data_IF_072606153158
#
_entry.id   IF_072606153158
#
_cell.length_a   1.000
_cell.length_b   1.000
_cell.length_c   1.000
_cell.angle_alpha   90.00
_cell.angle_beta   90.00
_cell.angle_gamma   90.00
#
_symmetry.space_group_name_H-M   'P 1'
#
loop_
_entity.id
_entity.type
_entity.pdbx_description
1 polymer ?
#
# COMPACT_ATOMS: atom_id res chain seq x y z
N UNK A 1 14.89 5.19 -16.93
CA UNK A 1 15.05 3.51 -16.28
C UNK A 1 16.58 3.84 -16.02
N UNK A 2 17.19 4.71 -15.34
CA UNK A 2 18.39 4.77 -14.59
C UNK A 2 18.53 4.83 -13.32
N UNK A 3 18.70 4.16 -12.24
CA UNK A 3 19.54 4.02 -10.67
C UNK A 3 18.45 4.77 -9.92
N UNK A 4 17.47 4.21 -9.13
CA UNK A 4 17.13 4.40 -7.93
C UNK A 4 17.59 3.04 -6.62
N UNK A 5 18.96 3.17 -7.31
CA UNK A 5 20.28 1.87 -6.09
C UNK A 5 20.79 2.90 -5.18
N UNK A 6 20.70 4.34 -4.97
CA UNK A 6 21.20 5.11 -4.00
C UNK A 6 21.13 5.49 -2.53
N UNK A 7 19.86 4.56 -2.32
CA UNK A 7 19.29 4.47 -0.80
C UNK A 7 20.14 3.67 -0.21
N UNK A 8 21.51 3.50 0.10
CA UNK A 8 22.58 2.88 0.74
C UNK A 8 23.54 3.56 0.99
N UNK A 9 23.68 3.11 2.66
CA UNK A 9 24.87 3.58 2.98
C UNK A 9 25.46 5.44 3.98
N UNK A 10 24.46 5.50 4.99
CA UNK A 10 24.61 6.37 5.86
C UNK A 10 23.79 6.46 6.83
N UNK A 11 22.45 6.67 6.82
CA UNK A 11 21.27 6.93 7.95
C UNK A 11 20.64 5.44 8.44
N UNK A 12 20.84 5.31 9.96
CA UNK A 12 19.84 4.71 10.58
C UNK A 12 18.59 4.32 9.83
N UNK A 13 17.82 3.00 9.65
CA UNK A 13 16.89 2.80 8.72
C UNK A 13 15.28 3.12 9.73
N UNK A 14 14.80 4.28 8.81
CA UNK A 14 13.45 4.86 9.42
C UNK A 14 12.34 4.06 9.19
N UNK A 15 11.47 4.69 10.33
CA UNK A 15 10.25 3.73 9.79
C UNK A 15 9.58 5.14 9.19
N UNK A 16 8.47 4.29 8.08
CA UNK A 16 7.90 5.16 7.32
C UNK A 16 7.03 6.10 8.05
N UNK A 17 6.57 7.03 7.06
CA UNK A 17 5.49 8.68 7.41
C UNK A 17 4.53 8.10 8.33
N UNK A 18 3.93 6.89 7.85
CA UNK A 18 2.65 6.74 8.30
C UNK A 18 2.67 5.77 9.73
N UNK A 19 3.58 4.97 9.71
CA UNK A 19 4.07 4.24 10.90
C UNK A 19 4.24 5.09 12.23
N UNK A 20 5.19 6.36 11.83
CA UNK A 20 5.42 7.65 12.81
C UNK A 20 4.34 8.14 13.24
N UNK A 21 3.05 8.32 11.78
CA UNK A 21 2.15 9.31 12.49
C UNK A 21 1.28 8.39 13.13
N UNK A 22 1.18 7.31 13.19
CA UNK A 22 0.11 6.42 13.69
C UNK A 22 0.71 5.80 15.12
N UNK A 23 2.04 5.96 15.65
CA UNK A 23 2.56 6.00 16.99
C UNK A 23 2.44 7.57 17.49
N UNK A 24 2.05 8.76 16.90
CA UNK A 24 2.19 9.91 17.45
C UNK A 24 0.13 9.50 18.60
N UNK A 25 -0.59 9.06 17.45
CA UNK A 25 -1.73 8.56 18.25
C UNK A 25 -2.38 7.24 19.21
N UNK A 26 -1.11 6.46 18.96
CA UNK A 26 -1.52 5.03 19.49
C UNK A 26 0.09 4.28 20.57
N UNK A 27 0.89 4.95 20.32
CA UNK A 27 2.09 4.89 20.83
C UNK A 27 2.54 3.17 20.25
N UNK A 28 2.31 2.57 19.58
CA UNK A 28 2.60 0.95 19.26
C UNK A 28 4.12 1.18 18.95
N UNK A 29 5.03 1.91 18.86
CA UNK A 29 6.24 1.46 18.32
C UNK A 29 7.00 1.70 20.07
N UNK A 30 7.42 0.96 20.26
CA UNK A 30 8.75 1.03 21.47
C UNK A 30 9.23 1.89 21.26
N UNK A 31 10.14 2.83 22.45
CA UNK A 31 10.87 3.92 22.82
C UNK A 31 11.90 3.58 22.25
N UNK A 32 12.93 3.99 21.74
CA UNK A 32 14.45 3.68 21.39
C UNK A 32 15.01 3.48 22.46
N UNK A 33 16.00 2.20 22.17
CA UNK A 33 17.03 1.50 23.22
C UNK A 33 16.32 0.93 24.40
N UNK A 34 14.83 0.79 23.88
CA UNK A 34 14.31 0.07 25.10
C UNK A 34 14.52 -1.50 24.82
N UNK A 35 14.09 -2.79 25.64
CA UNK A 35 14.59 -3.62 25.66
C UNK A 35 14.04 -4.36 24.36
N UNK A 36 12.24 -3.79 24.52
CA UNK A 36 11.12 -4.33 23.67
C UNK A 36 11.70 -3.76 21.57
N UNK A 37 12.34 -2.47 21.69
CA UNK A 37 12.84 -2.14 20.44
C UNK A 37 14.07 -2.71 20.24
N UNK A 38 15.03 -3.26 20.91
CA UNK A 38 16.03 -3.86 20.62
C UNK A 38 15.50 -5.54 20.26
N UNK A 39 14.48 -5.88 20.99
CA UNK A 39 14.11 -7.02 20.64
C UNK A 39 13.57 -7.59 19.12
N UNK A 40 12.36 -6.69 18.79
CA UNK A 40 11.92 -6.42 17.64
C UNK A 40 12.91 -5.70 16.15
N UNK A 41 13.71 -5.37 17.14
CA UNK A 41 15.14 -4.91 15.38
C UNK A 41 15.92 -5.88 15.48
N UNK A 42 16.23 -7.10 16.74
CA UNK A 42 16.61 -8.59 16.22
C UNK A 42 15.90 -9.00 15.56
N UNK A 43 14.44 -9.29 15.88
CA UNK A 43 13.45 -9.91 15.44
C UNK A 43 13.66 -10.25 14.01
N UNK A 44 13.53 -8.78 13.71
CA UNK A 44 13.64 -8.38 11.68
C UNK A 44 14.67 -8.25 10.84
N UNK A 45 16.14 -8.21 11.84
CA UNK A 45 16.76 -8.94 11.25
C UNK A 45 17.20 -10.21 11.18
N UNK A 46 16.80 -11.29 11.59
CA UNK A 46 16.58 -12.87 11.76
C UNK A 46 15.52 -13.41 11.51
N UNK A 47 14.37 -12.48 10.59
CA UNK A 47 13.04 -12.99 10.47
C UNK A 47 12.98 -14.38 9.72
N UNK A 48 13.76 -14.76 9.02
CA UNK A 48 13.55 -16.15 8.33
C UNK A 48 14.19 -16.81 9.09
N UNK A 49 14.71 -17.09 10.40
CA UNK A 49 14.76 -18.10 11.12
C UNK A 49 13.90 -18.05 11.92
N UNK A 50 13.50 -16.41 12.15
CA UNK A 50 12.33 -16.83 13.28
C UNK A 50 11.06 -17.48 13.17
N UNK A 51 11.26 -17.05 12.05
CA UNK A 51 9.66 -17.72 11.21
C UNK A 51 9.50 -18.96 10.31
N UNK A 52 10.73 -19.42 10.49
CA UNK A 52 10.79 -21.11 10.31
C UNK A 52 11.04 -22.07 12.07
N UNK A 53 12.05 -21.52 12.73
CA UNK A 53 12.07 -21.99 13.94
C UNK A 53 11.13 -22.26 15.32
N UNK A 54 10.68 -20.44 15.25
CA UNK A 54 9.74 -19.97 16.19
C UNK A 54 8.49 -20.03 15.69
N UNK A 55 7.91 -20.52 15.08
CA UNK A 55 6.97 -20.44 14.20
C UNK A 55 5.69 -20.55 15.14
N UNK A 56 5.69 -21.17 16.25
CA UNK A 56 4.44 -21.88 17.21
C UNK A 56 4.55 -20.68 18.51
N UNK A 57 5.94 -19.86 18.65
CA UNK A 57 5.66 -18.56 19.78
C UNK A 57 5.29 -17.48 19.10
N UNK A 58 5.74 -17.02 17.59
CA UNK A 58 4.91 -15.69 17.16
C UNK A 58 3.72 -15.38 17.45
N UNK A 59 2.87 -16.34 17.34
CA UNK A 59 1.54 -16.21 17.84
C UNK A 59 0.87 -15.29 19.45
N UNK A 60 2.19 -16.12 19.70
CA UNK A 60 1.87 -15.64 21.64
C UNK A 60 2.57 -14.34 22.30
N UNK A 61 3.05 -13.61 20.54
CA UNK A 61 3.29 -12.05 20.63
C UNK A 61 1.83 -11.28 20.71
N UNK A 62 2.06 -10.52 21.95
CA UNK A 62 0.78 -9.39 22.21
C UNK A 62 0.71 -8.45 20.54
N UNK A 63 -0.58 -8.73 19.83
CA UNK A 63 -0.93 -7.90 18.70
C UNK A 63 -0.32 -6.77 18.35
N UNK A 64 -0.19 -6.15 18.93
CA UNK A 64 0.31 -4.39 19.27
C UNK A 64 1.83 -4.49 18.81
N UNK A 65 2.46 -5.89 19.55
CA UNK A 65 3.91 -6.03 19.18
C UNK A 65 3.77 -6.54 17.71
N UNK A 66 3.24 -7.31 17.63
CA UNK A 66 2.63 -8.05 15.93
C UNK A 66 2.62 -6.63 14.94
N UNK A 67 2.21 -6.14 15.07
CA UNK A 67 2.04 -4.84 14.34
C UNK A 67 3.33 -3.89 14.34
N UNK A 68 3.61 -3.57 15.29
CA UNK A 68 4.91 -3.06 15.46
C UNK A 68 5.69 -3.72 14.44
N UNK A 69 6.25 -5.22 14.94
CA UNK A 69 7.32 -6.08 14.38
C UNK A 69 7.03 -5.97 12.50
N UNK A 70 6.07 -6.18 12.00
CA UNK A 70 5.85 -5.71 10.83
C UNK A 70 6.33 -4.47 10.23
N UNK A 71 6.33 -3.44 11.27
CA UNK A 71 6.81 -2.18 10.63
C UNK A 71 8.63 -1.96 10.82
N UNK A 72 9.11 -3.19 11.60
CA UNK A 72 10.24 -3.35 12.25
C UNK A 72 10.87 -4.16 10.85
N UNK A 73 10.33 -5.08 10.04
CA UNK A 73 10.61 -5.99 8.87
C UNK A 73 10.64 -5.05 8.15
N UNK A 74 9.58 -4.40 7.56
CA UNK A 74 10.12 -3.72 6.55
C UNK A 74 11.27 -2.13 6.99
N UNK A 75 11.01 -1.54 7.99
CA UNK A 75 12.81 -1.03 8.08
C UNK A 75 13.94 -1.51 8.29
N UNK A 76 13.93 -2.83 9.30
CA UNK A 76 15.25 -3.52 9.32
C UNK A 76 15.51 -5.05 8.58
N UNK A 77 14.11 -5.40 7.62
CA UNK A 77 14.49 -6.93 7.50
C UNK A 77 15.16 -7.07 6.01
N UNK A 78 15.34 -8.02 5.80
CA UNK A 78 16.03 -8.09 4.38
C UNK A 78 14.79 -7.89 3.45
N UNK A 79 15.56 -7.91 1.98
CA UNK A 79 14.54 -7.63 1.50
C UNK A 79 13.72 -8.85 0.46
N UNK A 80 12.69 -8.67 0.65
CA UNK A 80 11.77 -9.97 0.55
C UNK A 80 10.97 -10.69 1.68
N UNK A 81 11.98 -11.01 2.87
CA UNK A 81 11.82 -11.61 3.96
C UNK A 81 10.06 -12.05 4.02
N UNK A 82 9.31 -11.08 3.46
CA UNK A 82 8.00 -11.62 3.92
C UNK A 82 7.55 -12.46 2.70
N UNK A 83 6.74 -13.80 2.86
CA UNK A 83 5.98 -14.16 2.67
C UNK A 83 4.68 -14.50 3.06
N UNK A 84 3.42 -15.22 1.91
CA UNK A 84 2.42 -15.29 2.32
C UNK A 84 1.79 -16.48 4.03
N UNK A 85 3.31 -17.17 3.87
CA UNK A 85 3.27 -18.21 5.17
C UNK A 85 3.71 -17.86 6.67
N UNK A 86 4.57 -17.10 6.75
CA UNK A 86 5.68 -16.17 7.53
C UNK A 86 4.46 -15.31 7.97
N UNK A 87 3.60 -14.40 6.85
CA UNK A 87 2.83 -13.37 7.48
C UNK A 87 1.34 -13.90 7.92
N UNK A 88 1.28 -15.29 7.34
CA UNK A 88 -0.15 -15.98 8.19
C UNK A 88 0.18 -16.57 9.86
N UNK A 89 1.79 -16.87 9.74
CA UNK A 89 2.47 -17.20 10.67
C UNK A 89 2.15 -16.28 12.18
N UNK A 90 3.15 -15.38 11.29
CA UNK A 90 2.91 -13.84 11.99
C UNK A 90 1.43 -13.46 12.89
N UNK A 91 0.42 -13.90 12.36
CA UNK A 91 -1.30 -13.02 12.83
C UNK A 91 -1.64 -14.58 13.18
N UNK A 92 -1.63 -14.90 12.81
CA UNK A 92 -2.12 -16.85 13.67
C UNK A 92 -2.59 -16.62 15.04
N UNK A 93 -3.75 -17.10 15.06
CA UNK A 93 -4.37 -17.06 16.41
C UNK A 93 -4.06 -18.37 17.58
N UNK A 94 -3.89 -17.90 18.87
CA UNK A 94 -3.92 -19.07 19.56
C UNK A 94 -4.83 -19.48 19.68
N UNK A 95 -4.86 -21.43 19.39
CA UNK A 95 -5.80 -22.34 19.30
C UNK A 95 -5.91 -22.45 20.81
N UNK A 96 -7.41 -21.86 21.09
CA UNK A 96 -8.09 -21.83 22.27
C UNK A 96 -8.90 -20.84 23.22
N UNK A 97 -8.63 -20.04 22.44
CA UNK A 97 -9.39 -18.32 23.23
C UNK A 97 -10.26 -18.39 22.02
N UNK A 98 -11.25 -18.48 21.81
CA UNK A 98 -12.80 -17.95 21.24
C UNK A 98 -12.40 -16.64 20.67
N UNK A 99 -11.50 -15.81 20.57
CA UNK A 99 -11.91 -14.72 20.18
C UNK A 99 -10.49 -14.23 18.97
N UNK A 100 -10.61 -14.40 17.96
CA UNK A 100 -9.39 -14.29 16.79
C UNK A 100 -9.44 -12.72 17.25
N UNK A 101 -7.89 -12.37 17.52
CA UNK A 101 -7.24 -11.00 17.64
C UNK A 101 -7.12 -10.12 16.43
N UNK A 102 -7.37 -10.84 15.64
CA UNK A 102 -7.25 -10.10 14.24
C UNK A 102 -8.37 -8.74 14.20
N UNK A 103 -8.95 -8.46 15.42
CA UNK A 103 -10.15 -7.12 14.95
C UNK A 103 -9.41 -6.08 15.76
N UNK A 104 -7.91 -6.51 16.55
CA UNK A 104 -7.32 -5.51 17.23
C UNK A 104 -6.19 -4.65 16.12
N UNK A 105 -6.27 -5.12 15.38
CA UNK A 105 -5.42 -5.11 14.10
C UNK A 105 -6.10 -3.63 13.70
N UNK A 106 -5.28 -2.72 13.72
CA UNK A 106 -5.22 -1.38 13.22
C UNK A 106 -4.63 -0.68 12.02
N UNK A 107 -3.16 -1.23 12.07
CA UNK A 107 -2.39 -1.07 11.14
C UNK A 107 -1.48 -2.08 10.45
N UNK A 108 -1.44 -2.26 9.16
CA UNK A 108 -0.24 -2.82 8.53
C UNK A 108 0.97 -2.35 7.41
N UNK A 109 2.02 -2.25 7.93
CA UNK A 109 2.93 -1.41 6.73
C UNK A 109 3.57 -2.19 6.26
N UNK A 110 3.12 -2.26 4.54
CA UNK A 110 4.13 -3.47 3.93
C UNK A 110 5.04 -2.12 3.24
N UNK A 111 5.76 -1.31 3.55
CA UNK A 111 6.89 -0.49 3.22
C UNK A 111 7.64 -1.64 2.58
N UNK A 112 7.77 -1.54 0.94
CA UNK A 112 9.13 -2.13 0.29
C UNK A 112 8.86 -4.01 0.75
N UNK A 113 8.15 -3.77 1.02
CA UNK A 113 7.53 -5.57 1.55
C UNK A 113 7.16 -6.43 0.43
N UNK A 114 6.78 -6.02 -0.60
CA UNK A 114 5.54 -7.01 -1.64
C UNK A 114 6.73 -7.19 -2.59
N UNK A 115 6.79 -8.40 -3.13
CA UNK A 115 7.33 -9.22 -3.57
C UNK A 115 6.89 -10.26 -4.28
N UNK A 116 6.97 -11.32 -4.84
CA UNK A 116 6.71 -12.33 -5.58
C UNK A 116 6.10 -13.32 -4.31
N UNK A 117 6.46 -13.55 -3.55
CA UNK A 117 6.01 -14.77 -2.54
C UNK A 117 4.74 -13.35 -1.95
N UNK A 118 4.82 -12.45 -1.88
CA UNK A 118 3.73 -11.66 -1.25
C UNK A 118 3.16 -10.84 -1.69
N UNK A 119 2.01 -10.74 -2.59
CA UNK A 119 1.54 -9.76 -3.23
C UNK A 119 0.65 -9.01 -2.55
N UNK A 120 -0.42 -7.91 -3.80
CA UNK A 120 -1.81 -7.22 -3.37
C UNK A 120 -2.74 -8.08 -3.43
N UNK A 121 -2.35 -9.16 -3.90
CA UNK A 121 -3.45 -10.57 -4.09
C UNK A 121 -3.75 -10.85 -2.68
N UNK A 122 -2.79 -11.40 -2.39
CA UNK A 122 -2.41 -12.13 -0.75
C UNK A 122 -3.10 -10.85 0.12
N UNK A 123 -2.95 -10.21 0.24
CA UNK A 123 -3.07 -8.53 1.17
C UNK A 123 -4.54 -8.93 0.80
N UNK A 124 -5.00 -9.22 -0.37
CA UNK A 124 -6.60 -8.95 -0.71
C UNK A 124 -7.59 -9.85 -0.37
N UNK A 125 -6.80 -11.34 0.10
CA UNK A 125 -7.61 -12.15 0.96
C UNK A 125 -7.58 -11.74 2.17
N UNK A 126 -6.59 -11.07 2.71
CA UNK A 126 -6.81 -10.81 4.51
C UNK A 126 -7.43 -9.62 4.30
N UNK A 127 -8.16 -8.96 3.44
CA UNK A 127 -8.68 -8.18 3.98
C UNK A 127 -10.71 -8.68 3.33
N UNK A 128 -10.33 -9.80 2.86
CA UNK A 128 -11.81 -10.06 2.52
C UNK A 128 -12.19 -10.99 3.61
N UNK A 129 -13.63 -10.50 4.42
CA UNK A 129 -14.34 -11.67 4.93
C UNK A 129 -14.59 -13.11 4.59
N UNK A 130 -13.51 -14.46 4.67
CA UNK A 130 -14.21 -15.68 3.92
C UNK A 130 -14.99 -16.12 4.85
N UNK A 131 -16.31 -15.99 4.86
CA UNK A 131 -17.25 -17.38 5.05
C UNK A 131 -16.66 -18.62 5.25
N UNK A 132 -15.69 -19.15 5.62
CA UNK A 132 -15.63 -20.36 6.46
C UNK A 132 -17.11 -20.99 6.60
N UNK A 133 -18.14 -21.63 5.76
CA UNK A 133 -18.73 -22.22 6.39
C UNK A 133 -17.45 -24.08 6.69
N UNK A 134 -17.24 -23.57 8.56
CA UNK A 134 -17.24 -24.76 8.98
C UNK A 134 -17.64 -25.74 8.18
N UNK A 135 -17.17 -27.18 8.09
CA UNK A 135 -17.97 -28.30 7.66
C UNK A 135 -18.76 -28.45 8.95
N UNK A 136 -20.02 -28.47 9.22
CA UNK A 136 -20.59 -29.04 10.29
C UNK A 136 -20.39 -29.95 10.52
N UNK A 137 -19.78 -30.52 11.61
CA UNK A 137 -19.51 -31.89 12.33
C UNK A 137 -21.25 -31.93 13.09
N UNK A 138 -22.23 -31.99 12.56
CA UNK A 138 -23.05 -32.41 13.05
C UNK A 138 -23.81 -32.84 11.86
N UNK A 139 -23.85 -34.08 11.45
CA UNK A 139 -24.68 -35.14 10.61
C UNK A 139 -24.12 -36.79 10.67
N UNK A 140 -23.39 -36.54 12.13
CA UNK A 140 -23.76 -38.31 12.34
C UNK A 140 -25.07 -38.71 12.81
N UNK A 141 -25.89 -38.63 11.47
CA UNK A 141 -26.99 -39.67 11.31
C UNK A 141 -27.50 -41.31 10.92
N UNK A 142 -27.01 -41.96 12.27
CA UNK A 142 -26.80 -43.44 12.26
C UNK A 142 -28.25 -43.62 11.82
N UNK A 143 -29.15 -43.84 10.98
CA UNK A 143 -30.56 -44.46 10.13
C UNK A 143 -30.30 -45.71 9.85
N UNK A 144 -30.77 -46.29 11.20
CA UNK A 144 -31.46 -47.42 11.03
C UNK A 144 -32.83 -47.34 10.82
N UNK A 145 -33.37 -48.11 9.15
CA UNK A 145 -34.10 -49.26 9.06
C UNK A 145 -34.69 -48.81 7.15
N UNK A 146 -34.60 -50.22 6.68
CA UNK A 146 -35.33 -50.87 6.02
C UNK A 146 -34.77 -51.45 4.45
N UNK A 147 -33.94 -52.16 4.10
CA UNK A 147 -33.97 -53.45 3.60
C UNK A 147 -34.00 -53.32 1.93
N UNK A 148 -32.98 -53.79 1.33
CA UNK A 148 -33.29 -54.94 0.00
C UNK A 148 -31.99 -54.38 -0.63
N UNK A 149 -31.17 -55.43 -1.09
CA UNK A 149 -30.72 -57.07 -0.81
C UNK A 149 -29.91 -57.28 -1.15
N UNK A 150 -28.95 -58.67 -1.53
CA UNK A 150 -28.57 -59.35 -1.88
C UNK A 150 -26.83 -59.24 -2.05
N UNK A 151 -26.37 -60.17 -1.01
CA UNK A 151 -25.57 -61.31 -0.67
C UNK A 151 -24.06 -61.03 -1.34
N UNK A 152 -23.17 -60.68 -0.69
CA UNK A 152 -22.07 -62.42 -0.01
C UNK A 152 -21.08 -62.09 1.24
N UNK A 153 -21.47 -63.00 1.65
CA UNK A 153 -20.18 -63.78 3.15
C UNK A 153 -19.01 -62.91 3.03
N UNK A 154 -18.29 -62.59 4.30
CA UNK A 154 -17.91 -63.26 4.76
C UNK A 154 -17.21 -62.79 6.36
N UNK A 155 -17.41 -63.40 7.31
CA UNK A 155 -17.13 -63.35 8.65
C UNK A 155 -15.71 -62.89 9.19
N UNK A 156 -15.09 -62.21 10.19
CA UNK A 156 -15.00 -62.73 11.23
C UNK A 156 -14.81 -61.25 12.63
N UNK A 157 -14.80 -62.36 13.55
CA UNK A 157 -14.93 -61.93 14.51
C UNK A 157 -14.11 -60.39 15.37
N UNK A 158 -14.31 -59.56 16.25
CA UNK A 158 -13.50 -58.79 16.91
C UNK A 158 -12.86 -59.44 17.76
N UNK A 159 -11.54 -59.04 18.04
CA UNK A 159 -10.96 -59.83 18.99
C UNK A 159 -9.68 -57.56 19.11
N UNK A 160 -10.31 -57.57 20.32
CA UNK A 160 -9.66 -56.39 21.20
C UNK A 160 -7.99 -57.18 21.71
N UNK A 161 -6.89 -56.15 20.60
CA UNK A 161 -5.42 -56.64 20.96
C UNK A 161 -5.28 -55.20 21.16
N UNK A 162 -4.37 -54.80 22.70
CA UNK A 162 -3.87 -53.64 23.08
C UNK A 162 -2.61 -54.44 23.14
N UNK A 163 -1.47 -53.98 21.71
CA UNK A 163 -0.12 -53.99 22.06
C UNK A 163 0.31 -53.40 21.07
N UNK A 164 0.41 -52.07 20.80
CA UNK A 164 1.51 -50.96 19.95
C UNK A 164 3.28 -51.53 20.17
N UNK A 165 3.64 -52.58 19.37
CA UNK A 165 4.45 -52.66 18.80
C UNK A 165 4.84 -54.22 17.40
N UNK A 166 5.04 -53.82 16.39
CA UNK A 166 5.41 -54.98 15.91
C UNK A 166 4.05 -55.55 14.75
N UNK A 167 4.09 -54.44 13.65
CA UNK A 167 4.15 -55.35 12.68
C UNK A 167 4.36 -53.71 11.33
N UNK A 168 5.04 -53.30 11.12
CA UNK A 168 5.94 -52.90 10.10
C UNK A 168 5.56 -54.28 8.92
N UNK A 169 5.41 -53.73 7.53
CA UNK A 169 5.15 -54.35 6.29
C UNK A 169 3.90 -55.36 6.37
N UNK A 170 2.92 -54.72 5.76
CA UNK A 170 1.72 -54.80 4.64
C UNK A 170 0.50 -53.95 4.80
N UNK A 171 0.63 -52.71 4.73
CA UNK A 171 -0.50 -52.04 4.15
C UNK A 171 -0.50 -50.41 3.71
N UNK A 172 -0.21 -50.75 2.54
CA UNK A 172 -0.37 -49.37 1.71
C UNK A 172 -1.67 -48.77 1.83
N UNK A 173 -2.27 -48.34 2.79
CA UNK A 173 -3.04 -47.81 2.89
C UNK A 173 -2.91 -45.98 3.56
N UNK A 174 -3.27 -44.87 2.35
CA UNK A 174 -2.53 -43.80 3.37
C UNK A 174 -3.64 -43.20 4.69
N UNK A 175 -3.18 -43.28 5.54
CA UNK A 175 -3.48 -42.60 6.34
C UNK A 175 -3.70 -40.97 5.93
N UNK A 176 -4.66 -40.48 6.21
CA UNK A 176 -5.17 -38.64 6.35
C UNK A 176 -3.78 -37.92 6.98
N UNK A 177 -2.77 -37.51 6.41
CA UNK A 177 -2.28 -36.42 6.81
C UNK A 177 -2.85 -35.08 7.11
N UNK A 178 -3.48 -34.93 8.26
CA UNK A 178 -3.90 -33.76 8.30
C UNK A 178 -2.64 -32.77 8.56
N UNK A 179 -2.67 -32.25 7.29
CA UNK A 179 -1.66 -31.30 6.83
C UNK A 179 -2.27 -29.87 7.62
N UNK A 180 -2.35 -29.45 8.88
CA UNK A 180 -2.47 -28.23 9.60
C UNK A 180 -2.17 -26.74 8.14
N UNK A 181 -3.55 -26.25 8.02
CA UNK A 181 -3.59 -25.66 6.75
C UNK A 181 -3.76 -24.31 7.86
N UNK A 182 -2.72 -23.52 7.95
CA UNK A 182 -2.50 -21.80 8.20
C UNK A 182 -3.70 -21.35 8.10
N UNK A 183 -4.34 -20.44 8.90
CA UNK A 183 -5.83 -19.81 8.80
C UNK A 183 -5.33 -18.54 7.94
N UNK A 184 -6.35 -18.02 7.17
CA UNK A 184 -6.10 -16.52 6.24
C UNK A 184 -6.39 -15.49 7.69
N UNK A 185 -5.51 -14.73 8.38
CA UNK A 185 -5.94 -13.41 8.92
C UNK A 185 -7.26 -12.58 8.14
N UNK A 186 -8.31 -12.33 9.15
CA UNK A 186 -8.84 -11.10 8.39
C UNK A 186 -9.01 -10.43 9.90
N UNK A 187 -8.75 -8.62 9.03
CA UNK A 187 -8.40 -7.83 9.53
C UNK A 187 -10.06 -6.60 9.54
N UNK A 188 -10.87 -6.74 10.61
CA UNK A 188 -12.42 -6.22 10.24
C UNK A 188 -12.17 -4.77 10.61
N UNK A 189 -11.17 -4.46 11.46
CA UNK A 189 -11.01 -2.98 12.16
C UNK A 189 -9.59 -1.97 11.88
N UNK A 190 -8.70 -2.95 10.75
CA UNK A 190 -7.91 -2.01 10.02
C UNK A 190 -8.23 -0.67 9.55
N UNK A 191 -7.68 0.77 9.97
CA UNK A 191 -7.65 1.41 9.39
C UNK A 191 -6.51 2.20 9.07
N UNK A 192 -5.20 2.19 9.22
CA UNK A 192 -4.05 2.29 8.45
C UNK A 192 -3.15 0.97 7.63
N UNK A 193 -3.03 1.75 6.02
CA UNK A 193 -2.26 0.57 5.85
C UNK A 193 -1.21 1.68 4.50
N UNK A 194 0.05 1.01 5.02
CA UNK A 194 1.17 1.36 4.37
C UNK A 194 1.38 0.41 3.27
N UNK A 195 1.70 0.46 1.49
CA UNK A 195 2.24 0.12 1.01
C UNK A 195 3.02 0.59 0.00
N UNK A 196 4.29 2.08 0.82
CA UNK A 196 5.14 2.80 0.37
C UNK A 196 5.99 1.99 -0.63
N UNK A 197 6.54 2.40 -1.14
CA UNK A 197 8.11 1.62 -2.26
C UNK A 197 7.55 0.23 -2.38
N UNK A 198 6.69 -0.49 -3.69
CA UNK A 198 6.63 -1.47 -4.31
C UNK A 198 6.98 -2.00 -4.89
N UNK A 199 8.32 -1.27 -5.29
CA UNK A 199 9.04 -2.02 -6.31
C UNK A 199 8.69 -2.16 -7.42
N UNK A 200 9.23 -3.20 -8.04
CA UNK A 200 8.65 -3.82 -9.25
C UNK A 200 7.56 -4.39 -9.25
N UNK A 201 6.71 -4.81 -7.82
CA UNK A 201 5.44 -5.31 -7.36
C UNK A 201 4.43 -4.48 -7.74
N UNK A 202 4.26 -3.07 -7.94
CA UNK A 202 3.46 -1.82 -7.67
C UNK A 202 2.35 -2.39 -9.03
N UNK A 203 0.88 -2.48 -8.91
CA UNK A 203 0.17 -2.78 -9.78
C UNK A 203 -1.18 -2.05 -9.54
N UNK A 204 -1.47 -1.29 -10.16
CA UNK A 204 -2.79 -0.33 -9.87
C UNK A 204 -3.77 -1.39 -10.78
N UNK A 205 -3.34 -1.92 -11.44
CA UNK A 205 -5.06 -3.26 -11.58
C UNK A 205 -5.19 -3.77 -10.63
N UNK A 206 -4.18 -4.78 -9.67
CA UNK A 206 -4.91 -5.22 -8.81
C UNK A 206 -5.16 -4.18 -7.43
N UNK A 207 -4.47 -3.32 -7.41
CA UNK A 207 -4.97 -2.53 -6.40
C UNK A 207 -6.60 -1.58 -6.23
N UNK A 208 -6.20 -1.76 -7.20
CA UNK A 208 -8.08 -1.49 -8.19
C UNK A 208 -9.12 -2.88 -7.51
N UNK A 209 -8.63 -3.85 -8.08
CA UNK A 209 -9.24 -4.91 -7.97
C UNK A 209 -9.66 -5.23 -5.78
N UNK A 210 -8.67 -4.96 -5.11
CA UNK A 210 -8.52 -4.94 -3.59
C UNK A 210 -9.47 -3.62 -3.13
N UNK A 211 -9.11 -2.43 -4.37
CA UNK A 211 -9.73 -1.25 -3.54
C UNK A 211 -11.39 -1.27 -2.60
N UNK A 212 -11.90 -2.01 -3.12
CA UNK A 212 -13.19 -2.48 -2.73
C UNK A 212 -13.64 -2.40 -1.28
N UNK A 213 -12.41 -3.17 -0.91
CA UNK A 213 -12.55 -3.51 0.66
C UNK A 213 -11.65 -2.92 1.37
N UNK A 214 -11.20 -1.96 0.76
CA UNK A 214 -10.05 -0.54 1.52
C UNK A 214 -10.46 0.56 2.32
N UNK A 215 -12.24 0.63 1.81
CA UNK A 215 -13.60 1.64 2.39
C UNK A 215 -13.34 2.17 3.74
N UNK A 216 -12.83 1.45 4.89
CA UNK A 216 -12.63 1.52 5.92
C UNK A 216 -11.51 2.34 6.28
N UNK A 217 -10.51 2.11 5.43
CA UNK A 217 -8.66 2.85 5.70
C UNK A 217 -9.11 4.42 5.58
N UNK A 218 -8.19 4.86 6.56
CA UNK A 218 -8.33 6.49 6.91
C UNK A 218 -6.71 6.84 6.60
N UNK A 219 -6.03 5.77 6.62
CA UNK A 219 -4.31 6.62 6.57
C UNK A 219 -3.79 5.76 5.36
N UNK A 220 -3.51 5.81 4.44
CA UNK A 220 -2.95 5.09 3.39
C UNK A 220 -1.32 6.17 2.77
N UNK A 221 -0.54 4.77 2.85
CA UNK A 221 0.55 5.32 2.06
C UNK A 221 0.71 4.51 0.55
N UNK A 222 0.87 5.36 -0.07
CA UNK A 222 1.41 5.27 -1.41
C UNK A 222 2.53 5.60 -1.91
N UNK A 223 3.59 6.18 -1.17
CA UNK A 223 4.61 6.97 -1.57
C UNK A 223 5.71 5.58 -2.36
N UNK A 224 5.97 6.32 -3.81
CA UNK A 224 7.43 5.98 -4.39
C UNK A 224 6.32 4.83 -5.36
N UNK A 225 4.94 4.98 -5.32
CA UNK A 225 4.14 4.43 -6.42
C UNK A 225 4.81 4.76 -8.30
N UNK A 226 4.13 3.84 -8.99
CA UNK A 226 4.63 4.52 -10.16
C UNK A 226 3.27 5.18 -10.58
N UNK A 227 3.48 5.64 -12.16
CA UNK A 227 2.30 5.79 -13.06
C UNK A 227 1.43 5.46 -12.55
N UNK A 228 -0.08 5.94 -12.17
CA UNK A 228 -1.08 5.13 -12.59
C UNK A 228 -1.38 4.20 -14.40
N UNK A 229 -1.10 3.08 -14.49
CA UNK A 229 -2.25 2.50 -15.78
C UNK A 229 -2.34 1.59 -15.53
N UNK A 230 -3.16 0.94 -16.66
CA UNK A 230 -4.10 -0.31 -16.35
C UNK A 230 -2.97 -1.39 -17.30
N UNK A 231 -1.82 -0.89 -17.79
CA UNK A 231 -1.59 -1.59 -18.73
C UNK A 231 0.30 -1.17 -18.93
N UNK A 232 0.66 -1.55 -17.50
CA UNK A 232 2.04 -0.84 -17.20
C UNK A 232 3.47 -1.44 -18.13
N UNK A 233 2.58 -2.83 -18.61
CA UNK A 233 4.12 -3.05 -19.52
C UNK A 233 3.65 -2.68 -21.07
N UNK A 234 2.58 -2.30 -21.19
CA UNK A 234 2.07 -1.66 -23.15
C UNK A 234 2.66 -0.61 -23.79
N UNK A 235 3.96 0.12 -22.43
CA UNK A 235 4.26 1.70 -22.79
C UNK A 235 5.03 1.94 -24.18
N UNK A 236 5.39 0.79 -24.80
CA UNK A 236 5.83 1.07 -25.96
C UNK A 236 5.49 0.37 -27.37
N UNK A 237 4.00 -0.64 -26.57
CA UNK A 237 3.35 -1.41 -27.74
C UNK A 237 2.22 -0.69 -28.46
N UNK A 238 2.10 -0.55 -29.42
CA UNK A 238 1.09 0.07 -30.34
C UNK A 238 0.48 -0.87 -31.68
N UNK A 239 -0.54 -0.75 -31.74
CA UNK A 239 -1.54 -1.50 -32.21
C UNK A 239 -1.92 -0.65 -33.55
N UNK A 240 -1.56 -1.22 -34.65
CA UNK A 240 -1.71 -0.92 -36.14
C UNK A 240 -3.19 -1.02 -36.51
N UNK A 241 -4.05 0.19 -36.64
CA UNK A 241 -4.86 -0.02 -37.46
C UNK A 241 -4.76 0.31 -38.36
N UNK A 242 -5.76 0.31 -39.94
CA UNK A 242 -5.40 0.36 -41.47
C UNK A 242 -5.17 2.13 -41.81
N UNK A 243 -6.39 2.60 -40.29
CA UNK A 243 -6.24 4.23 -40.63
C UNK A 243 -4.82 5.08 -40.07
N UNK A 244 -4.95 4.21 -38.21
CA UNK A 244 -3.58 5.06 -37.32
C UNK A 244 -3.21 4.02 -36.71
N UNK A 245 -1.44 4.29 -36.14
CA UNK A 245 -0.85 3.66 -35.42
C UNK A 245 -1.51 4.26 -33.81
N UNK A 246 -2.37 2.96 -32.74
CA UNK A 246 -2.89 3.82 -31.70
C UNK A 246 -2.33 2.78 -30.81
N UNK A 247 -1.43 3.82 -29.48
CA UNK A 247 -1.23 2.76 -28.31
C UNK A 247 -1.96 1.37 -28.21
N UNK A 248 -1.32 0.43 -27.19
CA UNK A 248 -1.88 -0.84 -27.16
C UNK A 248 -2.97 -0.58 -25.45
N UNK A 249 -1.94 0.81 -24.85
CA UNK A 249 -2.35 1.02 -23.55
C UNK A 249 -2.75 2.71 -23.43
N UNK A 250 -3.12 3.13 -22.33
CA UNK A 250 -3.89 4.24 -22.28
C UNK A 250 -2.73 5.21 -22.01
N UNK A 251 -1.78 4.71 -21.65
CA UNK A 251 0.16 5.65 -21.56
C UNK A 251 0.63 4.92 -22.70
N UNK A 252 1.59 6.06 -23.05
CA UNK A 252 2.32 5.73 -23.68
C UNK A 252 3.89 5.84 -23.56
N UNK A 253 4.89 5.72 -23.95
CA UNK A 253 6.59 6.26 -23.28
C UNK A 253 6.27 7.71 -23.42
N UNK A 254 5.91 8.57 -24.26
CA UNK A 254 5.79 10.04 -24.40
C UNK A 254 5.08 10.15 -23.33
N UNK A 255 3.97 10.17 -22.80
CA UNK A 255 2.63 10.38 -22.40
C UNK A 255 3.32 11.59 -21.02
N UNK A 256 4.09 11.23 -20.50
CA UNK A 256 4.80 12.15 -19.18
C UNK A 256 5.58 13.18 -19.71
N UNK A 257 5.67 13.65 -21.25
CA UNK A 257 6.39 14.70 -22.12
C UNK A 257 5.28 15.20 -22.42
N UNK A 258 4.33 14.61 -23.12
CA UNK A 258 3.10 15.23 -23.53
C UNK A 258 1.94 15.53 -22.46
N UNK A 259 1.98 15.70 -21.21
CA UNK A 259 1.07 16.23 -20.31
C UNK A 259 -0.07 15.16 -20.20
N UNK A 260 -0.31 14.08 -20.78
CA UNK A 260 -1.03 13.50 -20.98
C UNK A 260 -1.84 12.41 -20.05
N UNK A 261 -2.15 13.18 -18.86
CA UNK A 261 -3.01 12.11 -17.62
C UNK A 261 -4.03 11.49 -17.37
N UNK A 262 -5.13 11.18 -18.82
CA UNK A 262 -6.01 11.11 -19.17
C UNK A 262 -6.14 9.43 -18.38
N UNK A 263 -5.49 8.75 -18.67
CA UNK A 263 -5.63 7.20 -18.22
C UNK A 263 -5.28 7.19 -16.37
N UNK A 264 -4.43 7.83 -16.48
CA UNK A 264 -3.67 7.91 -14.86
C UNK A 264 -4.78 8.42 -13.96
N UNK A 265 -5.05 9.73 -14.08
CA UNK A 265 -6.60 10.22 -13.91
C UNK A 265 -7.33 9.85 -13.70
N UNK A 266 -8.17 8.66 -14.96
CA UNK A 266 -9.15 7.71 -14.52
C UNK A 266 -9.07 6.63 -13.59
N UNK A 267 -7.73 6.01 -13.38
CA UNK A 267 -7.47 5.14 -12.54
C UNK A 267 -7.56 5.67 -11.39
N UNK A 268 -7.47 7.26 -11.03
CA UNK A 268 -7.17 7.56 -9.91
C UNK A 268 -8.60 7.52 -8.90
N UNK A 269 -9.11 8.62 -10.43
CA UNK A 269 -10.94 8.47 -10.21
C UNK A 269 -11.90 6.96 -9.71
N UNK A 270 -11.57 5.94 -10.23
CA UNK A 270 -11.64 4.56 -10.04
C UNK A 270 -11.11 4.44 -8.45
N UNK A 271 -10.16 4.62 -7.79
CA UNK A 271 -9.25 4.29 -6.69
C UNK A 271 -10.16 5.55 -5.78
N UNK A 272 -10.67 6.67 -6.24
CA UNK A 272 -11.14 7.98 -4.83
C UNK A 272 -12.55 7.00 -4.72
N UNK A 273 -12.84 6.44 -5.35
CA UNK A 273 -14.79 6.23 -5.22
C UNK A 273 -14.82 4.90 -3.88
N UNK A 274 -13.57 3.98 -4.28
CA UNK A 274 -13.61 2.65 -2.83
C UNK A 274 -12.93 2.99 -1.74
N UNK A 275 -12.00 4.56 -2.16
CA UNK A 275 -11.24 4.49 -1.07
C UNK A 275 -11.90 5.90 -0.01
N UNK A 276 -13.14 6.37 -0.29
CA UNK A 276 -13.85 7.36 0.44
C UNK A 276 -13.55 7.65 2.03
N UNK A 277 -13.45 7.00 2.95
CA UNK A 277 -13.05 7.20 4.26
C UNK A 277 -11.59 7.82 4.46
N UNK A 278 -10.94 8.22 3.52
CA UNK A 278 -9.55 8.62 3.60
C UNK A 278 -9.50 9.79 4.01
N UNK A 279 -8.73 10.42 5.27
CA UNK A 279 -8.36 11.25 5.47
C UNK A 279 -6.74 11.80 5.48
N UNK A 280 -6.17 11.07 5.62
CA UNK A 280 -4.52 11.30 5.13
C UNK A 280 -4.33 10.14 4.27
N UNK A 281 -3.48 10.72 3.46
CA UNK A 281 -2.79 9.97 1.74
C UNK A 281 -1.45 10.99 1.55
N UNK A 282 -0.85 9.43 2.13
CA UNK A 282 0.91 9.77 1.59
C UNK A 282 1.19 9.23 0.28
N UNK A 283 1.62 10.44 -0.81
CA UNK A 283 2.32 10.82 -1.80
C UNK A 283 3.46 11.04 -2.06
N UNK A 284 4.28 10.66 -1.15
CA UNK A 284 5.97 10.68 -1.24
C UNK A 284 6.68 10.29 -2.79
N UNK A 285 7.21 11.03 -3.12
CA UNK A 285 8.50 10.94 -4.20
C UNK A 285 7.56 10.43 -5.55
N UNK A 286 5.96 10.44 -5.20
CA UNK A 286 5.44 10.13 -6.47
C UNK A 286 5.69 11.14 -7.88
N UNK A 287 5.94 10.79 -9.25
CA UNK A 287 6.15 11.92 -10.37
C UNK A 287 4.47 12.17 -10.70
N UNK A 288 3.32 11.42 -10.63
CA UNK A 288 2.23 11.27 -11.48
C UNK A 288 1.24 12.54 -10.71
N UNK A 289 1.62 13.54 -9.53
CA UNK A 289 0.96 14.12 -8.65
C UNK A 289 -0.08 15.04 -9.60
N UNK A 290 0.48 15.85 -10.61
CA UNK A 290 -0.45 16.21 -11.91
C UNK A 290 -2.02 15.40 -12.02
N UNK A 291 -1.82 14.03 -11.95
CA UNK A 291 -2.76 13.44 -12.29
C UNK A 291 -4.14 13.69 -10.96
N UNK A 292 -3.60 14.24 -10.30
CA UNK A 292 -4.51 14.48 -9.41
C UNK A 292 -6.10 15.49 -9.27
N UNK A 293 -5.63 16.50 -10.52
CA UNK A 293 -5.85 17.37 -10.54
C UNK A 293 -6.30 17.87 -11.89
N UNK A 294 -5.92 17.02 -13.24
CA UNK A 294 -5.73 16.82 -14.80
C UNK A 294 -7.21 17.16 -15.29
N UNK A 295 -7.35 18.08 -15.79
CA UNK A 295 -8.66 18.32 -16.66
C UNK A 295 -8.29 18.20 -18.19
N UNK A 296 -9.52 18.06 -19.07
CA UNK A 296 -9.20 17.90 -20.15
C UNK A 296 -9.23 19.47 -20.57
N UNK A 297 -8.58 19.83 -21.55
CA UNK A 297 -8.51 21.43 -21.91
C UNK A 297 -9.99 21.25 -22.79
N UNK A 298 -10.24 20.24 -23.25
CA UNK A 298 -11.35 19.71 -24.41
C UNK A 298 -12.70 20.32 -23.91
N UNK A 299 -13.13 19.81 -22.63
CA UNK A 299 -13.76 19.79 -21.97
C UNK A 299 -14.58 21.30 -21.38
N UNK A 300 -13.05 22.23 -21.69
CA UNK A 300 -13.37 23.63 -21.22
C UNK A 300 -13.69 24.58 -22.95
N UNK A 301 -13.56 23.66 -23.84
CA UNK A 301 -13.54 24.19 -25.43
C UNK A 301 -15.75 24.09 -25.79
N UNK A 302 -15.72 23.26 -25.59
CA UNK A 302 -17.29 22.25 -25.61
C UNK A 302 -18.43 22.96 -24.71
N UNK A 303 -17.81 23.88 -23.95
CA UNK A 303 -19.04 24.53 -23.73
C UNK A 303 -19.85 25.50 -24.07
N UNK A 304 -20.25 25.41 -25.47
CA UNK A 304 -21.06 26.11 -26.29
C UNK A 304 -21.57 25.89 -27.73
N UNK A 305 -21.87 24.63 -27.72
CA UNK A 305 -22.87 23.99 -28.71
C UNK A 305 -24.10 23.17 -28.13
N UNK A 306 -25.37 23.58 -28.40
CA UNK A 306 -26.61 23.39 -28.19
C UNK A 306 -26.72 21.88 -28.74
N UNK A 307 -26.57 21.06 -28.56
CA UNK A 307 -27.56 20.02 -28.97
C UNK A 307 -27.52 18.51 -28.04
N UNK A 308 -28.43 17.98 -28.05
CA UNK A 308 -29.11 16.75 -27.21
C UNK A 308 -28.81 16.44 -25.62
N UNK A 309 -29.76 16.17 -25.08
CA UNK A 309 -29.35 16.09 -23.19
C UNK A 309 -29.47 14.89 -22.66
N UNK A 310 -29.41 14.02 -24.01
CA UNK A 310 -29.27 12.20 -23.51
C UNK A 310 -27.97 11.82 -23.62
N UNK A 311 -26.67 12.35 -24.40
CA UNK A 311 -25.37 12.11 -24.59
C UNK A 311 -24.44 12.62 -23.97
N UNK A 312 -25.55 13.79 -23.02
CA UNK A 312 -24.68 14.75 -22.14
C UNK A 312 -23.86 14.03 -20.31
N UNK A 313 -24.51 13.28 -20.32
CA UNK A 313 -24.04 12.24 -18.87
C UNK A 313 -23.04 11.93 -18.42
N UNK A 314 -22.25 11.05 -19.49
CA UNK A 314 -21.06 10.63 -19.48
C UNK A 314 -19.63 11.78 -20.12
N UNK A 315 -20.38 12.78 -20.16
CA UNK A 315 -19.37 14.05 -20.54
C UNK A 315 -19.12 15.10 -19.85
N UNK A 316 -19.81 14.74 -18.07
CA UNK A 316 -19.77 15.76 -17.26
C UNK A 316 -18.57 15.64 -15.97
N UNK A 317 -18.29 14.22 -16.26
CA UNK A 317 -17.65 14.05 -14.98
C UNK A 317 -16.32 14.11 -15.24
N UNK A 318 -15.76 14.99 -14.38
CA UNK A 318 -14.22 15.73 -14.25
C UNK A 318 -13.66 14.30 -14.26
N UNK A 319 -12.33 14.37 -15.28
CA UNK A 319 -11.40 13.21 -14.89
C UNK A 319 -10.53 13.65 -13.67
N UNK A 320 -10.26 12.80 -13.36
CA UNK A 320 -9.43 12.82 -11.67
C UNK A 320 -10.38 12.10 -10.66
N UNK A 321 -9.59 12.38 -9.30
CA UNK A 321 -10.78 12.05 -8.00
C UNK A 321 -11.45 13.59 -8.06
N UNK A 322 -12.98 13.27 -7.17
CA UNK A 322 -13.73 14.05 -6.58
C UNK A 322 -13.29 14.57 -5.31
N UNK A 323 -12.91 15.95 -5.18
CA UNK A 323 -11.79 16.23 -3.82
C UNK A 323 -13.19 16.55 -3.18
N UNK A 324 -14.30 16.75 -3.36
CA UNK A 324 -15.64 16.94 -2.83
C UNK A 324 -16.77 16.33 -2.45
N UNK A 325 -16.45 14.99 -3.52
CA UNK A 325 -17.60 13.72 -2.93
C UNK A 325 -16.56 12.93 -2.74
N UNK A 326 -15.87 12.00 -3.25
CA UNK A 326 -15.48 10.42 -2.91
C UNK A 326 -14.11 10.78 -1.84
N UNK A 327 -13.06 12.13 -1.94
CA UNK A 327 -12.21 12.14 -1.06
C UNK A 327 -12.74 13.74 -0.56
N UNK A 328 -13.89 13.55 -0.27
CA UNK A 328 -13.81 15.04 0.83
C UNK A 328 -13.79 14.58 2.00
N UNK A 329 -13.20 13.40 2.56
CA UNK A 329 -12.71 13.51 3.94
C UNK A 329 -11.29 13.85 4.03
N UNK A 330 -10.27 13.85 3.04
CA UNK A 330 -8.88 13.56 3.05
C UNK A 330 -9.03 15.31 3.54
N UNK A 331 -8.27 15.16 4.85
CA UNK A 331 -7.58 16.58 5.34
C UNK A 331 -6.28 16.38 5.08
N UNK A 332 -5.81 15.54 4.60
CA UNK A 332 -3.47 15.77 4.76
C UNK A 332 -3.49 14.94 3.65
N UNK A 333 -2.73 15.62 2.84
CA UNK A 333 -1.72 15.09 1.85
C UNK A 333 -0.18 15.38 2.25
N UNK A 334 0.19 14.44 1.83
CA UNK A 334 2.00 14.28 1.45
C UNK A 334 2.89 14.07 0.54
N UNK A 335 3.13 15.58 -0.21
CA UNK A 335 3.53 15.66 -1.44
C UNK A 335 5.07 16.03 -1.16
N UNK A 336 6.09 15.34 -0.34
CA UNK A 336 7.53 15.51 -0.10
C UNK A 336 7.90 14.83 -1.41
N UNK A 337 8.87 14.91 -1.85
CA UNK A 337 9.64 14.51 -2.87
C UNK A 337 10.70 13.29 -2.50
N UNK A 338 11.06 13.24 -1.46
CA UNK A 338 11.67 11.91 -0.76
C UNK A 338 13.44 12.67 -0.40
N UNK A 339 13.53 13.87 -0.98
CA UNK A 339 14.54 14.45 -0.73
C UNK A 339 14.92 16.43 -1.06
N UNK A 340 15.26 16.78 -0.26
CA UNK A 340 15.87 18.17 -0.51
C UNK A 340 17.02 18.61 -1.15
N UNK A 341 17.25 19.57 -2.32
CA UNK A 341 19.25 19.86 -2.60
C UNK A 341 19.66 20.60 -1.66
N UNK A 342 20.66 20.33 -1.15
CA UNK A 342 21.74 21.05 -0.61
C UNK A 342 22.78 21.39 -1.35
N UNK A 343 23.08 21.71 -2.89
CA UNK A 343 23.71 22.05 -3.55
C UNK A 343 23.14 23.77 -4.09
N UNK A 344 24.41 24.26 -2.94
CA UNK A 344 24.04 25.67 -3.22
C UNK A 344 23.91 26.09 -4.84
N UNK A 345 25.18 25.74 -5.07
CA UNK A 345 25.56 26.40 -6.68
C UNK A 345 25.25 25.37 -7.50
N UNK A 346 24.58 24.79 -7.61
CA UNK A 346 22.92 24.44 -8.71
C UNK A 346 21.54 25.42 -8.43
N UNK A 347 21.61 25.47 -7.20
CA UNK A 347 20.30 26.02 -6.87
C UNK A 347 20.48 27.43 -7.47
N UNK A 348 22.05 28.30 -7.27
CA UNK A 348 22.25 29.92 -7.64
C UNK A 348 22.21 29.76 -8.98
N UNK A 349 22.66 28.61 -9.74
CA UNK A 349 22.22 29.00 -11.09
C UNK A 349 20.74 28.71 -12.16
N UNK A 350 19.92 28.19 -11.17
CA UNK A 350 18.66 28.25 -11.38
C UNK A 350 18.01 29.74 -11.55
N UNK A 351 17.19 29.68 -12.86
CA UNK A 351 16.88 31.59 -12.62
C UNK A 351 15.83 31.78 -11.05
N UNK A 352 15.69 33.33 -10.63
CA UNK A 352 15.25 33.29 -9.34
C UNK A 352 13.78 32.94 -9.88
N UNK A 353 13.04 32.32 -8.99
CA UNK A 353 11.48 32.05 -8.96
C UNK A 353 10.83 31.94 -7.47
N UNK A 354 10.27 31.88 -7.48
CA UNK A 354 9.41 31.80 -5.89
C UNK A 354 10.15 30.06 -4.97
N UNK A 355 10.17 29.30 -5.65
CA UNK A 355 10.81 27.58 -5.32
C UNK A 355 11.88 27.83 -4.61
N UNK A 356 12.98 28.55 -5.99
CA UNK A 356 14.32 28.60 -5.44
C UNK A 356 15.07 29.13 -4.08
N UNK A 357 14.13 30.61 -4.31
CA UNK A 357 14.23 32.05 -3.26
C UNK A 357 14.15 30.80 -2.01
N UNK A 358 12.37 30.50 -1.52
CA UNK A 358 12.33 29.76 -0.56
C UNK A 358 13.29 28.66 0.01
N UNK A 359 13.44 27.84 -0.77
CA UNK A 359 14.20 26.54 -0.53
C UNK A 359 15.80 27.10 -0.04
N UNK A 360 16.66 28.28 -0.38
CA UNK A 360 18.21 28.73 -0.41
C UNK A 360 17.84 29.60 0.95
N UNK A 361 16.11 30.22 1.00
CA UNK A 361 16.46 30.69 2.72
C UNK A 361 16.34 29.45 3.67
N UNK A 362 15.28 28.62 3.35
CA UNK A 362 15.20 27.66 4.01
C UNK A 362 16.38 26.85 4.41
N UNK A 363 16.81 26.42 3.49
CA UNK A 363 18.18 26.03 3.81
C UNK A 363 19.10 26.46 4.96
N UNK A 364 19.55 28.08 5.15
CA UNK A 364 20.00 29.02 5.41
C UNK A 364 19.93 28.71 6.88
N UNK A 365 18.39 28.50 7.30
CA UNK A 365 17.67 28.20 8.86
C UNK A 365 17.53 26.69 9.38
N UNK A 366 18.05 25.64 8.26
CA UNK A 366 17.60 24.52 8.97
C UNK A 366 18.98 23.12 8.41
N UNK A 367 19.58 24.34 7.98
CA UNK A 367 20.83 23.14 7.01
C UNK A 367 21.54 22.27 8.11
N UNK A 368 21.57 22.77 9.04
CA UNK A 368 22.34 22.35 10.57
C UNK A 368 21.27 21.51 11.67
N UNK A 369 20.33 21.37 11.10
CA UNK A 369 19.54 20.97 11.56
C UNK A 369 19.67 19.55 11.79
N UNK A 370 19.58 18.47 13.04
CA UNK A 370 19.35 16.97 12.65
C UNK A 370 18.57 16.41 12.63
N UNK A 371 17.14 16.97 12.50
CA UNK A 371 16.14 16.65 12.59
C UNK A 371 15.52 16.38 10.95
N UNK A 372 16.20 17.12 10.05
CA UNK A 372 15.90 17.56 8.86
C UNK A 372 17.64 16.58 7.50
N UNK A 373 18.04 16.64 8.37
CA UNK A 373 19.27 16.19 8.03
C UNK A 373 19.69 15.28 6.65
N UNK A 374 18.25 13.84 7.36
CA UNK A 374 18.26 12.78 6.45
C UNK A 374 17.41 13.23 5.05
N UNK A 375 16.37 14.45 4.78
CA UNK A 375 16.01 14.84 3.68
C UNK A 375 17.09 15.81 3.11
N UNK A 376 18.07 15.98 3.58
CA UNK A 376 19.05 16.83 2.34
C UNK A 376 20.24 15.90 2.29
N UNK A 377 20.19 16.13 0.89
CA UNK A 377 20.71 15.88 -0.68
C UNK A 377 21.66 16.37 -1.34
N UNK A 378 23.29 16.51 -0.91
CA UNK A 378 24.19 17.36 -1.53
C UNK A 378 24.95 16.77 -2.68
N UNK A 379 24.58 15.43 -2.55
CA UNK A 379 24.96 14.58 -3.70
C UNK A 379 24.74 14.89 -4.89
N UNK A 380 23.27 15.14 -5.43
CA UNK A 380 22.53 15.37 -6.76
C UNK A 380 22.88 16.91 -7.03
N UNK A 381 22.91 17.13 -8.36
CA UNK A 381 23.46 18.25 -8.37
C UNK A 381 22.93 18.78 -10.14
N UNK A 382 23.43 19.99 -10.56
CA UNK A 382 22.63 19.79 -12.16
C UNK A 382 21.61 19.71 -12.22
N UNK A 383 21.56 19.37 -13.34
CA UNK A 383 20.37 18.50 -13.77
C UNK A 383 19.05 18.18 -13.03
N UNK A 384 19.50 17.20 -11.70
CA UNK A 384 18.84 16.45 -10.89
C UNK A 384 18.05 17.83 -9.92
N UNK A 385 18.45 18.76 -9.63
CA UNK A 385 18.30 20.23 -9.15
C UNK A 385 17.29 20.58 -9.87
N UNK A 386 17.37 20.73 -10.77
CA UNK A 386 16.22 21.79 -12.02
C UNK A 386 15.35 20.55 -11.83
N UNK A 387 15.47 19.42 -12.52
CA UNK A 387 14.23 18.72 -12.32
C UNK A 387 13.34 18.62 -10.82
N UNK A 388 14.07 18.53 -9.78
CA UNK A 388 13.50 18.42 -8.18
C UNK A 388 12.52 19.81 -8.15
N UNK A 389 13.35 20.59 -8.86
CA UNK A 389 12.49 22.25 -8.31
C UNK A 389 11.56 21.96 -9.57
N UNK A 390 11.79 21.35 -11.07
CA UNK A 390 10.44 21.90 -11.98
C UNK A 390 9.24 21.08 -11.45
N UNK A 391 9.58 19.59 -10.89
CA UNK A 391 8.43 18.62 -9.61
C UNK A 391 7.85 19.53 -9.26
N UNK A 392 9.01 20.36 -7.78
CA UNK A 392 8.07 20.95 -7.04
C UNK A 392 7.40 22.28 -7.08
N UNK A 393 7.47 23.01 -8.12
CA UNK A 393 6.80 23.74 -8.98
C UNK A 393 5.11 23.25 -9.25
N UNK A 394 5.08 22.05 -10.06
CA UNK A 394 4.71 21.43 -10.46
C UNK A 394 3.52 20.58 -9.20
N UNK A 395 4.09 20.16 -8.10
CA UNK A 395 3.60 19.83 -6.72
C UNK A 395 2.32 21.28 -5.91
N UNK A 396 3.45 22.52 -5.99
CA UNK A 396 2.37 23.28 -6.05
C UNK A 396 1.50 24.05 -6.52
N UNK A 397 1.57 23.32 -7.77
CA UNK A 397 -0.15 23.89 -8.59
C UNK A 397 -1.14 23.00 -8.16
N UNK A 398 -0.52 21.91 -8.20
CA UNK A 398 -1.44 20.78 -7.99
C UNK A 398 -2.20 20.90 -6.50
N UNK A 399 -1.03 21.47 -5.46
CA UNK A 399 -1.44 21.94 -4.23
C UNK A 399 -3.33 22.95 -4.77
N UNK A 400 -2.82 24.02 -5.22
CA UNK A 400 -3.51 25.48 -4.96
C UNK A 400 -4.80 24.78 -6.20
N UNK A 401 -4.20 23.64 -7.15
CA UNK A 401 -6.00 23.39 -7.66
C UNK A 401 -6.76 22.37 -6.80
N UNK A 402 -5.92 21.72 -6.18
CA UNK A 402 -6.71 20.76 -5.16
C UNK A 402 -7.83 22.41 -4.46
N UNK A 403 -6.60 22.87 -3.40
CA UNK A 403 -7.51 23.87 -2.54
C UNK A 403 -8.46 24.77 -3.32
N UNK A 404 -8.71 24.95 -4.84
CA UNK A 404 -9.46 25.56 -5.35
C UNK A 404 -10.19 24.85 -5.66
N UNK A 405 -10.52 23.70 -6.08
CA UNK A 405 -11.42 22.79 -6.50
C UNK A 405 -12.33 22.30 -4.85
N UNK A 406 -11.49 22.37 -3.29
CA UNK A 406 -12.12 22.27 -2.40
C UNK A 406 -12.94 23.50 -2.01
N UNK A 407 -12.60 24.75 -2.34
CA UNK A 407 -13.23 26.09 -2.17
C UNK A 407 -14.44 26.24 -2.72
N UNK A 408 -14.21 25.81 -4.16
CA UNK A 408 -15.44 25.94 -4.82
C UNK A 408 -16.71 25.16 -4.58
N UNK A 409 -16.47 23.66 -4.26
CA UNK A 409 -17.39 23.24 -3.69
C UNK A 409 -17.82 22.95 -1.98
N UNK A 410 -17.33 24.08 -1.80
CA UNK A 410 -17.60 24.03 -0.02
C UNK A 410 -17.07 23.53 0.96
N UNK A 411 -16.32 22.51 0.40
CA UNK A 411 -15.09 21.08 0.88
C UNK A 411 -14.55 21.64 2.17
N UNK A 412 -14.13 20.76 3.10
CA UNK A 412 -13.98 20.95 4.15
C UNK A 412 -11.78 20.97 3.76
N UNK A 413 -11.25 22.45 4.69
CA UNK A 413 -10.06 22.41 4.78
C UNK A 413 -8.94 20.84 4.22
N UNK A 414 -8.25 21.16 3.09
CA UNK A 414 -7.14 19.81 3.23
C UNK A 414 -5.66 20.58 3.04
N UNK A 415 -4.71 20.59 3.98
CA UNK A 415 -3.23 20.34 4.15
C UNK A 415 -2.95 19.52 3.71
N UNK A 416 -1.86 20.51 2.35
CA UNK A 416 -0.65 19.60 1.67
C UNK A 416 0.37 19.74 2.06
N UNK A 417 1.36 18.97 2.57
CA UNK A 417 2.97 19.14 3.13
C UNK A 417 3.61 18.96 1.63
N UNK A 418 4.55 19.59 2.04
CA UNK A 418 5.44 19.51 1.06
C UNK A 418 7.03 18.72 1.21
N UNK A 419 7.16 18.68 2.98
CA UNK A 419 7.70 17.93 3.66
C UNK A 419 8.98 19.11 3.96
N UNK A 420 8.96 20.20 3.53
CA UNK A 420 9.83 21.25 3.66
C UNK A 420 8.96 22.87 3.61
N UNK A 421 10.12 23.99 4.42
CA UNK A 421 9.23 25.20 4.14
C UNK A 421 8.61 25.69 5.39
N UNK A 422 8.02 27.18 5.28
CA UNK A 422 7.38 27.46 6.73
C UNK A 422 6.68 27.39 7.44
N UNK A 423 5.98 27.03 8.41
CA UNK A 423 4.80 26.38 9.28
C UNK A 423 3.97 27.80 9.12
N UNK A 424 4.66 29.19 8.74
CA UNK A 424 3.08 30.05 8.35
C UNK A 424 2.64 29.73 6.92
N UNK A 425 2.87 29.07 6.01
CA UNK A 425 2.02 28.48 5.19
C UNK A 425 1.09 27.49 5.69
N UNK A 426 1.20 26.65 6.49
CA UNK A 426 0.31 26.18 7.04
C UNK A 426 -0.52 26.33 8.26
N UNK A 427 -0.70 27.49 8.37
CA UNK A 427 -1.87 28.03 9.16
C UNK A 427 -2.60 29.65 8.65
N UNK A 428 -1.96 29.71 7.27
CA UNK A 428 -2.44 31.23 7.15
C UNK A 428 -3.25 30.32 5.67
N UNK A 429 -4.55 30.12 5.02
CA UNK A 429 -4.89 30.08 4.19
C UNK A 429 -6.48 29.26 4.41
#
# INVERSE_FOLDING_TARGET
MRRQQAAGEGGAPKFCLLARETDIEYKRLPPNQSLAHCCLRTFALHWEELAEFEQHYLPTIPISLREALLSYLAAFGAKGCLDSRSFKILFQNEEGTGTSGWDEVRLLDFTGMLNEAFNLADLGKCLKRHNTQLPNVETLQIDETKAKGKEKEKEKETEVAESWEEEAEDTLGAQPVLTATLATPYFANLSRLSLARPGAWASWPELLKVSPNLNKITHLSLAYWPRPSTTPNAATTSMVSNITIVSLGGSDFYSDLDNDWHEASNVLRRFSVNTYSLQWLDLEGCSWLKALTWRSDALLSVSKSDHDPEEWKYHTASPGPDWNDAWRRIKYLYFFQGWIPADIQSLQNIPAGMVPVQLMRWLRENKDDEDVSWKLNAHETGHAVSEWISREKMARSVRQEIIGARRAGEGAWCRVDHGWGTPSESKAS
#
